data_IF_539865404147
#
_entry.id   IF_539865404147
#
_cell.length_a   1.000
_cell.length_b   1.000
_cell.length_c   1.000
_cell.angle_alpha   90.00
_cell.angle_beta   90.00
_cell.angle_gamma   90.00
#
_symmetry.space_group_name_H-M   'P 1'
#
loop_
_entity.id
_entity.type
_entity.pdbx_description
1 polymer ?
#
# COMPACT_ATOMS: atom_id res chain seq x y z
N UNK A 1 -14.39 -17.58 52.91
CA UNK A 1 -13.83 -16.56 51.61
C UNK A 1 -14.84 -16.27 50.62
N UNK A 2 -15.10 -15.08 49.94
CA UNK A 2 -15.28 -14.95 49.13
C UNK A 2 -15.06 -13.95 48.31
N UNK A 3 -13.85 -14.68 47.03
CA UNK A 3 -13.52 -13.59 46.14
C UNK A 3 -12.94 -13.88 44.37
N UNK A 4 -13.37 -15.21 44.71
CA UNK A 4 -13.32 -16.08 43.39
C UNK A 4 -14.19 -15.28 41.99
N UNK A 5 -15.29 -14.76 42.22
CA UNK A 5 -16.47 -14.96 40.95
C UNK A 5 -16.32 -13.13 40.53
N UNK A 6 -15.35 -12.16 41.27
CA UNK A 6 -15.33 -11.39 40.88
C UNK A 6 -13.76 -11.18 39.59
N UNK A 7 -12.99 -11.61 40.26
CA UNK A 7 -12.25 -12.10 39.40
C UNK A 7 -12.16 -12.56 38.22
N UNK A 8 -13.04 -13.89 37.89
CA UNK A 8 -13.55 -14.02 36.83
C UNK A 8 -14.33 -13.76 35.96
N UNK A 9 -15.13 -12.78 36.66
CA UNK A 9 -16.49 -11.60 35.38
C UNK A 9 -14.97 -10.54 34.95
N UNK A 10 -14.55 -10.05 35.43
CA UNK A 10 -13.41 -8.97 35.03
C UNK A 10 -12.41 -9.86 33.87
N UNK A 11 -12.13 -11.04 34.02
CA UNK A 11 -10.88 -11.66 33.05
C UNK A 11 -12.18 -11.65 31.49
N UNK A 12 -13.25 -12.39 31.45
CA UNK A 12 -14.43 -12.55 30.73
C UNK A 12 -14.42 -11.13 29.96
N UNK A 13 -14.43 -10.05 30.60
CA UNK A 13 -15.12 -8.46 29.94
C UNK A 13 -13.72 -8.45 29.21
N UNK A 14 -12.48 -8.39 30.04
CA UNK A 14 -11.22 -8.29 29.27
C UNK A 14 -11.55 -8.76 27.98
N UNK A 15 -11.46 -10.48 28.00
CA UNK A 15 -11.49 -11.23 26.58
C UNK A 15 -12.53 -10.90 25.38
N UNK A 16 -13.87 -9.91 25.60
CA UNK A 16 -14.73 -9.90 24.86
C UNK A 16 -14.15 -8.58 24.43
N UNK A 17 -13.61 -7.46 25.23
CA UNK A 17 -12.88 -6.37 24.55
C UNK A 17 -12.29 -6.64 23.84
N UNK A 18 -11.13 -7.76 24.26
CA UNK A 18 -9.93 -8.03 22.96
C UNK A 18 -10.67 -8.64 21.76
N UNK A 19 -12.12 -9.67 21.74
CA UNK A 19 -12.33 -9.94 20.54
C UNK A 19 -12.64 -8.82 19.81
N UNK A 20 -13.87 -8.13 20.33
CA UNK A 20 -13.82 -7.05 19.86
C UNK A 20 -12.82 -5.72 19.17
N UNK A 21 -11.80 -5.61 19.97
CA UNK A 21 -11.01 -4.81 19.48
C UNK A 21 -10.27 -5.46 18.26
N UNK A 22 -9.79 -6.51 18.54
CA UNK A 22 -9.62 -7.66 17.20
C UNK A 22 -10.41 -7.74 15.76
N UNK A 23 -11.74 -7.67 15.98
CA UNK A 23 -12.64 -7.57 14.84
C UNK A 23 -12.61 -6.26 14.36
N UNK A 24 -12.44 -5.29 15.29
CA UNK A 24 -12.21 -3.99 14.75
C UNK A 24 -11.25 -3.62 13.84
N UNK A 25 -10.12 -4.11 13.92
CA UNK A 25 -8.96 -4.15 13.32
C UNK A 25 -8.93 -4.61 12.17
N UNK A 26 -9.25 -5.57 12.49
CA UNK A 26 -9.49 -6.99 11.02
C UNK A 26 -10.26 -6.29 10.06
N UNK A 27 -11.60 -5.30 10.52
CA UNK A 27 -11.67 -4.48 9.23
C UNK A 27 -11.44 -3.52 8.85
N UNK A 28 -10.91 -2.53 9.86
CA UNK A 28 -9.69 -1.98 9.49
C UNK A 28 -8.91 -2.27 8.34
N UNK A 29 -7.99 -3.32 8.71
CA UNK A 29 -6.93 -4.02 7.35
C UNK A 29 -7.98 -4.14 6.56
N UNK A 30 -9.18 -5.05 6.09
CA UNK A 30 -9.70 -5.12 5.05
C UNK A 30 -10.19 -4.12 4.24
N UNK A 31 -10.57 -2.95 4.77
CA UNK A 31 -10.71 -1.21 4.11
C UNK A 31 -9.49 -1.11 3.47
N UNK A 32 -8.19 -1.28 4.29
CA UNK A 32 -7.46 -0.69 3.98
C UNK A 32 -6.67 -1.77 2.50
N UNK A 33 -6.98 -2.94 2.46
CA UNK A 33 -6.48 -3.98 1.45
C UNK A 33 -7.19 -3.43 0.46
N UNK A 34 -8.68 -3.58 0.58
CA UNK A 34 -9.60 -3.29 -0.53
C UNK A 34 -9.01 -1.72 -1.15
N UNK A 35 -8.63 -0.58 -0.75
CA UNK A 35 -8.20 0.75 -1.37
C UNK A 35 -6.99 0.20 -1.62
N UNK A 36 -5.65 -0.59 -1.40
CA UNK A 36 -4.47 -0.92 -1.54
C UNK A 36 -4.77 -1.88 -3.45
N UNK A 37 -5.54 -2.39 -3.27
CA UNK A 37 -6.25 -3.06 -4.46
C UNK A 37 -6.48 -2.52 -5.73
N UNK A 38 -7.30 -1.37 -5.10
CA UNK A 38 -8.03 -0.25 -6.23
C UNK A 38 -6.79 0.56 -7.19
N UNK A 39 -5.55 0.84 -5.81
CA UNK A 39 -4.51 1.78 -6.28
C UNK A 39 -3.86 1.16 -7.05
N UNK A 40 -2.94 -0.79 -6.59
CA UNK A 40 -2.60 -1.79 -7.62
C UNK A 40 -3.32 -1.68 -9.09
N UNK A 41 -4.42 -1.97 -9.13
CA UNK A 41 -5.52 -1.75 -10.45
C UNK A 41 -4.86 -0.42 -11.33
N UNK A 42 -4.85 0.49 -10.76
CA UNK A 42 -4.62 2.18 -11.25
C UNK A 42 -3.55 2.07 -11.54
N UNK A 43 -2.11 1.82 -10.92
CA UNK A 43 -0.85 2.07 -11.29
C UNK A 43 -0.44 1.01 -12.59
N UNK A 44 0.15 2.02 -13.77
CA UNK A 44 1.15 0.98 -14.79
C UNK A 44 1.91 -0.44 -14.23
N UNK A 45 1.62 -0.94 -14.60
CA UNK A 45 2.59 -2.32 -14.80
C UNK A 45 2.67 -3.40 -15.94
N UNK A 46 3.49 -3.88 -16.23
CA UNK A 46 3.83 -4.97 -17.09
C UNK A 46 3.00 -5.75 -17.45
N UNK A 47 1.59 -5.75 -16.89
CA UNK A 47 0.47 -7.14 -17.17
C UNK A 47 -0.69 -6.74 -15.96
N UNK A 48 -1.54 -6.62 -16.32
CA UNK A 48 -2.65 -5.91 -15.84
C UNK A 48 -2.74 -7.11 -14.43
N UNK A 49 -2.73 -9.05 -14.62
CA UNK A 49 -1.85 -9.84 -13.72
C UNK A 49 -0.70 -9.70 -12.97
N UNK A 50 0.13 -8.73 -13.04
CA UNK A 50 1.55 -8.57 -12.70
C UNK A 50 1.40 -8.73 -11.15
N UNK A 51 2.28 -9.26 -10.34
CA UNK A 51 1.98 -9.22 -8.39
C UNK A 51 3.04 -7.88 -7.91
N UNK A 52 2.55 -7.47 -7.46
CA UNK A 52 3.66 -6.11 -7.41
C UNK A 52 3.80 -6.34 -5.72
N UNK A 53 4.41 -5.86 -5.22
CA UNK A 53 4.64 -5.49 -3.46
C UNK A 53 4.08 -4.79 -2.91
N UNK A 54 3.09 -4.32 -1.48
CA UNK A 54 3.03 -3.06 -1.52
C UNK A 54 3.44 -1.74 -1.93
N UNK A 55 5.00 -2.06 -1.10
CA UNK A 55 5.93 -0.83 -1.26
C UNK A 55 6.09 -0.57 -3.00
N UNK A 56 6.45 -1.75 -4.02
CA UNK A 56 6.33 -1.06 -5.39
C UNK A 56 5.35 -0.67 -6.03
N UNK A 57 3.96 -0.90 -5.33
CA UNK A 57 2.68 -0.01 -6.06
C UNK A 57 2.75 1.35 -5.10
N UNK A 58 3.20 1.44 -4.40
CA UNK A 58 3.33 2.92 -3.52
C UNK A 58 4.62 3.52 -4.54
N UNK A 59 6.08 2.61 -4.82
CA UNK A 59 6.98 3.70 -5.84
C UNK A 59 6.16 4.12 -7.11
N UNK A 60 5.87 3.12 -7.54
CA UNK A 60 5.16 3.35 -9.29
C UNK A 60 3.85 4.24 -9.12
N UNK A 61 3.25 4.41 -8.38
CA UNK A 61 2.17 5.54 -7.83
C UNK A 61 2.85 6.82 -7.51
N UNK A 62 3.41 6.91 -6.85
CA UNK A 62 4.38 8.31 -6.97
C UNK A 62 4.77 8.74 -7.99
N UNK A 63 5.75 7.92 -8.64
CA UNK A 63 6.43 8.54 -10.37
C UNK A 63 5.11 8.37 -11.46
N UNK A 64 4.75 7.92 -11.14
CA UNK A 64 3.30 7.73 -12.08
C UNK A 64 2.57 9.46 -11.85
N UNK A 65 2.05 9.78 -10.42
CA UNK A 65 1.39 10.57 -10.13
C UNK A 65 2.09 12.20 -10.74
N UNK A 66 3.91 12.14 -10.77
CA UNK A 66 5.16 13.16 -10.97
C UNK A 66 4.59 13.26 -12.64
N UNK A 67 4.42 11.60 -13.11
CA UNK A 67 4.33 12.12 -14.66
C UNK A 67 3.04 12.38 -15.29
N UNK A 68 2.30 11.88 -14.70
CA UNK A 68 0.87 12.80 -15.08
C UNK A 68 0.58 14.61 -14.56
N UNK A 69 1.46 14.61 -13.47
CA UNK A 69 1.54 16.46 -13.46
C UNK A 69 2.17 16.91 -14.45
N UNK A 70 3.57 16.65 -14.50
CA UNK A 70 4.29 17.11 -15.66
C UNK A 70 3.42 16.80 -17.25
N UNK A 71 2.88 16.43 -17.30
CA UNK A 71 1.96 16.11 -18.89
C UNK A 71 0.74 17.17 -18.53
N UNK A 72 0.15 17.21 -17.57
CA UNK A 72 -0.71 18.15 -17.34
C UNK A 72 -0.31 19.57 -16.97
N UNK A 73 1.18 20.00 -17.30
CA UNK A 73 1.64 20.92 -17.61
C UNK A 73 1.50 21.60 -15.65
N UNK A 74 1.64 20.83 -14.68
CA UNK A 74 2.19 21.61 -13.54
C UNK A 74 3.12 20.63 -13.57
N UNK A 75 3.71 21.27 -11.94
CA UNK A 75 4.78 20.62 -11.09
C UNK A 75 4.67 20.17 -10.05
N UNK A 76 5.25 18.50 -9.53
CA UNK A 76 5.20 18.34 -8.14
C UNK A 76 6.44 17.38 -8.11
N UNK A 77 7.97 17.99 -8.59
CA UNK A 77 8.94 17.63 -8.20
C UNK A 77 9.06 18.06 -6.62
N UNK A 78 9.76 17.85 -5.85
CA UNK A 78 10.15 18.10 -4.09
C UNK A 78 11.26 19.64 -4.32
N UNK A 79 11.98 19.80 -5.52
CA UNK A 79 13.02 20.59 -5.63
C UNK A 79 12.36 21.45 -6.65
N UNK A 80 11.13 21.38 -7.37
CA UNK A 80 10.73 22.51 -8.36
C UNK A 80 11.71 22.24 -9.82
N UNK A 81 11.98 21.44 -9.89
CA UNK A 81 13.13 21.08 -10.92
C UNK A 81 12.57 20.54 -12.65
N UNK A 82 10.88 20.91 -12.42
CA UNK A 82 10.26 20.85 -13.60
C UNK A 82 10.69 19.62 -14.74
N UNK A 83 11.20 18.59 -14.38
CA UNK A 83 11.51 17.51 -15.11
C UNK A 83 10.57 17.48 -16.87
N UNK A 84 11.35 17.48 -17.57
CA UNK A 84 11.07 17.04 -18.74
C UNK A 84 9.84 16.02 -18.92
N UNK A 85 8.66 15.70 -19.20
CA UNK A 85 8.09 14.50 -19.55
C UNK A 85 8.76 13.27 -19.42
N UNK A 86 9.33 13.47 -20.74
CA UNK A 86 9.93 11.98 -21.05
C UNK A 86 11.20 11.63 -20.01
N UNK A 87 11.75 12.24 -18.75
CA UNK A 87 12.00 11.51 -17.78
C UNK A 87 11.63 11.56 -16.63
N UNK A 88 10.44 11.96 -16.56
CA UNK A 88 9.29 11.17 -15.83
C UNK A 88 8.80 9.75 -15.87
N UNK A 89 8.45 9.94 -17.49
CA UNK A 89 8.31 8.52 -18.16
C UNK A 89 9.66 7.27 -17.90
N UNK A 90 10.18 7.96 -18.56
CA UNK A 90 11.50 7.08 -18.06
C UNK A 90 11.89 6.32 -16.77
N UNK A 91 11.44 7.36 -15.11
CA UNK A 91 11.69 7.18 -14.34
C UNK A 91 10.53 5.93 -14.01
N UNK A 92 9.57 6.40 -14.57
CA UNK A 92 8.09 5.05 -13.68
C UNK A 92 8.28 3.95 -14.74
N UNK A 93 9.00 3.61 -15.98
CA UNK A 93 9.17 2.95 -16.84
C UNK A 93 10.58 1.55 -15.58
N UNK A 94 11.41 2.58 -15.50
CA UNK A 94 12.66 1.91 -14.98
C UNK A 94 12.05 1.38 -13.37
N UNK A 95 11.43 2.31 -12.33
CA UNK A 95 10.18 1.60 -11.69
C UNK A 95 9.79 0.35 -11.82
N UNK A 96 8.80 0.21 -12.45
CA UNK A 96 8.26 -1.06 -12.84
C UNK A 96 9.18 -1.93 -13.35
N UNK A 97 10.71 -1.86 -13.75
CA UNK A 97 11.71 -2.92 -14.66
C UNK A 97 11.85 -3.48 -12.94
N UNK A 98 12.22 -2.26 -11.98
CA UNK A 98 13.42 -2.81 -10.92
C UNK A 98 12.71 -3.38 -9.38
N UNK A 99 11.18 -3.27 -9.74
CA UNK A 99 10.17 -4.12 -8.77
C UNK A 99 9.64 -5.00 -9.03
N UNK A 100 9.57 -5.12 -11.07
CA UNK A 100 9.09 -6.55 -11.76
C UNK A 100 10.13 -7.65 -11.60
N UNK A 101 11.64 -7.28 -11.42
CA UNK A 101 12.47 -8.20 -11.30
C UNK A 101 12.75 -8.68 -9.98
N UNK A 102 12.62 -7.97 -9.08
CA UNK A 102 12.81 -8.07 -7.58
C UNK A 102 12.07 -9.60 -7.43
N UNK A 103 11.17 -9.92 -7.29
CA UNK A 103 10.13 -11.24 -7.67
C UNK A 103 11.00 -12.23 -8.67
N UNK A 104 11.51 -11.96 -9.66
CA UNK A 104 12.11 -13.26 -10.61
C UNK A 104 12.79 -13.46 -9.58
N UNK A 105 14.21 -13.09 -9.21
CA UNK A 105 14.87 -13.49 -8.74
C UNK A 105 15.10 -14.26 -6.96
N UNK A 106 13.38 -14.36 -7.05
CA UNK A 106 13.24 -15.37 -5.22
C UNK A 106 12.79 -16.27 -5.79
N UNK A 107 12.56 -17.04 -6.83
CA UNK A 107 11.74 -18.15 -7.37
C UNK A 107 12.68 -19.28 -8.22
N UNK A 108 14.05 -18.90 -7.65
CA UNK A 108 15.48 -19.63 -8.35
C UNK A 108 15.75 -19.89 -7.41
#
# INVERSE_FOLDING_TARGET
GPGGGQQRNYKNMTRERRIEANARERTRVHTISAAFDTLRRTVPAYSHSQKLSKLSVLRIACSYILTLSRVAGMDYSADQSEPPVQECVDLVTKTIQTEGKLRRKRDD
#
